data_IF_777062116263
#
_entry.id   IF_777062116263
#
_cell.length_a   1.000
_cell.length_b   1.000
_cell.length_c   1.000
_cell.angle_alpha   90.00
_cell.angle_beta   90.00
_cell.angle_gamma   90.00
#
_symmetry.space_group_name_H-M   'P 1'
#
loop_
_entity.id
_entity.type
_entity.pdbx_description
1 polymer ?
#
# COMPACT_ATOMS: atom_id res chain seq x y z
N UNK A 1 22.65 -39.98 -47.86
CA UNK A 1 22.71 -40.05 -45.94
C UNK A 1 21.95 -39.10 -45.60
N UNK A 2 21.14 -39.35 -44.42
CA UNK A 2 20.43 -38.39 -43.62
C UNK A 2 21.29 -37.17 -42.89
N UNK A 3 21.74 -35.90 -42.77
CA UNK A 3 22.25 -35.49 -42.19
C UNK A 3 21.45 -34.94 -40.80
N UNK A 4 22.23 -35.47 -39.56
CA UNK A 4 21.48 -35.05 -38.07
C UNK A 4 22.67 -33.79 -38.37
N UNK A 5 21.60 -33.00 -37.94
CA UNK A 5 21.65 -30.96 -36.84
C UNK A 5 21.65 -31.20 -35.95
N UNK A 6 22.51 -31.33 -35.29
CA UNK A 6 22.15 -30.98 -33.32
C UNK A 6 21.80 -29.98 -33.21
N UNK A 7 20.56 -29.52 -32.58
CA UNK A 7 20.43 -28.17 -32.39
C UNK A 7 20.96 -28.09 -30.67
N UNK A 8 21.70 -27.63 -30.20
CA UNK A 8 21.93 -27.32 -29.17
C UNK A 8 21.10 -25.99 -28.81
N UNK A 9 20.42 -26.50 -27.40
CA UNK A 9 19.99 -25.42 -26.50
C UNK A 9 20.86 -24.47 -26.10
N UNK A 10 20.34 -23.05 -26.74
CA UNK A 10 20.51 -21.90 -26.07
C UNK A 10 20.74 -21.95 -24.89
N UNK A 11 21.25 -21.93 -24.08
CA UNK A 11 21.10 -21.25 -22.40
C UNK A 11 21.28 -20.30 -22.42
N UNK A 12 20.30 -19.16 -22.43
CA UNK A 12 20.23 -17.96 -22.02
C UNK A 12 20.57 -17.69 -20.88
N UNK A 13 21.58 -17.31 -20.23
CA UNK A 13 21.91 -17.26 -18.79
C UNK A 13 21.27 -15.73 -18.43
N UNK A 14 19.57 -15.91 -18.06
CA UNK A 14 18.72 -15.38 -17.32
C UNK A 14 19.36 -14.40 -15.94
N UNK A 15 20.32 -13.37 -16.70
CA UNK A 15 20.90 -12.30 -15.36
C UNK A 15 19.79 -12.47 -14.42
N UNK A 16 19.83 -12.80 -13.04
CA UNK A 16 19.47 -12.75 -12.02
C UNK A 16 19.25 -11.58 -11.70
N UNK A 17 17.72 -10.62 -12.12
CA UNK A 17 17.62 -9.13 -12.05
C UNK A 17 17.13 -8.98 -10.56
N UNK A 18 18.79 -8.12 -9.66
CA UNK A 18 18.08 -7.99 -8.06
C UNK A 18 16.89 -7.05 -8.26
N UNK A 19 15.75 -7.31 -7.76
CA UNK A 19 14.77 -6.02 -7.16
C UNK A 19 15.16 -5.44 -6.21
N UNK A 20 14.99 -4.36 -6.64
CA UNK A 20 15.20 -3.23 -5.56
C UNK A 20 13.63 -2.78 -4.90
N UNK A 21 13.80 -3.39 -3.32
CA UNK A 21 12.39 -3.37 -2.65
C UNK A 21 12.38 -1.91 -1.47
N UNK A 22 11.20 -1.09 -1.58
CA UNK A 22 11.06 -0.12 -1.05
C UNK A 22 9.74 -0.66 0.07
N UNK A 23 9.97 -0.21 1.45
CA UNK A 23 9.08 -0.17 2.32
C UNK A 23 8.57 1.00 2.61
N UNK A 24 6.91 0.97 2.94
CA UNK A 24 6.23 1.85 3.17
C UNK A 24 5.31 1.79 3.97
N UNK A 25 5.68 2.25 5.77
CA UNK A 25 5.18 2.15 6.98
C UNK A 25 4.15 3.60 6.86
N UNK A 26 3.38 3.43 7.91
CA UNK A 26 2.35 4.25 8.91
C UNK A 26 2.61 4.39 10.58
N UNK A 27 3.20 5.11 10.89
CA UNK A 27 3.62 4.93 12.28
C UNK A 27 2.49 5.97 13.06
N UNK A 28 2.08 5.54 13.99
CA UNK A 28 1.16 6.03 14.93
C UNK A 28 1.67 7.59 15.74
N UNK A 29 0.54 8.34 15.88
CA UNK A 29 1.52 9.74 16.45
C UNK A 29 2.17 10.18 18.17
N UNK A 30 2.06 8.99 18.81
CA UNK A 30 1.95 8.89 20.05
C UNK A 30 3.50 9.13 20.11
N UNK A 31 4.28 9.82 20.64
CA UNK A 31 6.02 9.62 20.37
C UNK A 31 6.74 9.13 20.66
N UNK A 32 6.57 8.18 22.43
CA UNK A 32 7.19 7.19 22.58
C UNK A 32 6.69 5.83 21.89
N UNK A 33 5.69 5.24 21.60
CA UNK A 33 4.98 4.26 21.00
C UNK A 33 5.81 4.55 19.24
N UNK A 34 5.71 5.85 18.88
CA UNK A 34 6.20 6.06 17.57
C UNK A 34 7.71 6.08 17.32
N UNK A 35 8.56 6.15 18.12
CA UNK A 35 10.39 5.44 18.11
C UNK A 35 10.10 4.23 18.16
N UNK A 36 9.54 3.28 18.97
CA UNK A 36 9.55 1.95 18.86
C UNK A 36 8.70 0.99 17.97
N UNK A 37 7.68 1.90 17.31
CA UNK A 37 6.87 1.48 16.17
C UNK A 37 7.31 1.60 15.27
N UNK A 38 8.20 2.32 14.65
CA UNK A 38 9.58 2.92 13.22
C UNK A 38 10.54 1.74 13.48
N UNK A 39 11.01 1.80 14.69
CA UNK A 39 12.78 1.27 14.90
C UNK A 39 11.95 -0.34 14.83
N UNK A 40 10.90 -0.48 14.80
CA UNK A 40 10.63 -2.17 15.36
C UNK A 40 10.23 -2.74 13.51
N UNK A 41 9.81 -1.57 12.52
CA UNK A 41 9.24 -1.47 11.33
C UNK A 41 11.01 -1.65 10.62
N UNK A 42 11.47 -1.07 10.61
CA UNK A 42 13.12 -0.96 10.12
C UNK A 42 14.04 -2.05 10.46
N UNK A 43 13.32 -2.57 11.12
CA UNK A 43 14.63 -3.71 11.84
C UNK A 43 13.74 -5.35 11.16
N UNK A 44 12.03 -5.31 11.09
CA UNK A 44 11.42 -6.14 10.66
C UNK A 44 11.91 -6.12 9.27
N UNK A 45 11.46 -5.12 8.19
CA UNK A 45 12.28 -5.13 6.95
C UNK A 45 13.63 -5.10 6.34
N UNK A 46 14.68 -4.13 7.14
CA UNK A 46 15.77 -4.84 7.47
C UNK A 46 15.95 -6.23 7.58
N UNK A 47 15.69 -7.34 8.15
CA UNK A 47 15.88 -8.82 8.50
C UNK A 47 15.00 -9.21 7.30
N UNK A 48 13.90 -9.25 7.04
CA UNK A 48 13.69 -9.67 5.81
C UNK A 48 13.82 -9.70 4.48
N UNK A 49 14.61 -8.50 4.15
CA UNK A 49 15.62 -9.34 3.09
C UNK A 49 17.06 -8.92 2.94
N UNK A 50 17.60 -8.98 4.22
CA UNK A 50 19.11 -9.23 4.75
C UNK A 50 18.79 -10.56 4.35
N UNK A 51 20.09 -11.06 3.41
CA UNK A 51 20.32 -12.39 2.59
C UNK A 51 19.74 -12.86 1.45
N UNK A 52 18.48 -11.87 1.45
CA UNK A 52 17.78 -12.40 -0.05
C UNK A 52 18.94 -12.53 -1.21
N UNK A 53 19.44 -13.15 -2.37
CA UNK A 53 20.06 -13.00 -3.43
C UNK A 53 19.02 -12.44 -4.35
N UNK A 54 17.84 -12.15 -4.10
CA UNK A 54 16.90 -11.53 -5.76
C UNK A 54 16.66 -10.49 -5.56
N UNK A 55 16.24 -10.22 -3.76
CA UNK A 55 15.88 -8.85 -3.87
C UNK A 55 16.34 -7.95 -2.78
N UNK A 56 17.13 -6.62 -3.09
CA UNK A 56 17.92 -5.90 -1.87
C UNK A 56 17.18 -4.78 -1.58
N UNK A 57 16.45 -4.29 -0.15
CA UNK A 57 15.79 -3.24 0.54
C UNK A 57 16.61 -1.97 0.25
N UNK A 58 16.21 -0.84 -0.23
CA UNK A 58 16.91 0.33 -1.05
C UNK A 58 16.70 1.38 -0.06
N UNK A 59 15.14 1.52 0.18
CA UNK A 59 15.05 2.43 1.37
C UNK A 59 13.36 2.20 2.59
N UNK A 60 13.28 2.18 3.04
CA UNK A 60 11.88 2.67 4.19
C UNK A 60 11.53 4.31 4.52
N UNK A 61 10.00 4.24 3.64
CA UNK A 61 9.30 5.82 3.75
C UNK A 61 8.56 5.59 5.14
N UNK A 62 8.36 6.29 6.06
CA UNK A 62 7.47 6.24 6.83
C UNK A 62 7.02 7.38 7.22
N UNK A 63 5.83 7.48 7.04
CA UNK A 63 4.57 8.64 7.24
C UNK A 63 3.85 8.89 8.92
N UNK A 64 3.92 9.96 9.28
CA UNK A 64 3.05 9.76 10.59
C UNK A 64 1.34 9.75 10.55
N UNK A 65 1.02 8.77 11.14
CA UNK A 65 -0.51 8.27 10.88
C UNK A 65 -1.36 9.44 12.27
N UNK A 66 -1.25 10.95 11.70
CA UNK A 66 -1.81 11.26 12.54
C UNK A 66 -3.73 10.88 12.32
N UNK A 67 -4.23 10.84 13.68
CA UNK A 67 -5.71 10.53 13.89
C UNK A 67 -5.83 12.11 13.49
N UNK A 68 -7.04 12.55 13.04
CA UNK A 68 -7.53 13.87 12.72
C UNK A 68 -7.23 14.59 11.49
N UNK A 69 -8.09 15.41 11.75
CA UNK A 69 -9.12 17.01 10.66
C UNK A 69 -7.60 17.33 9.65
N UNK A 70 -6.34 17.11 10.44
CA UNK A 70 -5.07 17.73 9.42
C UNK A 70 -4.82 16.67 8.14
N UNK A 71 -5.32 16.56 6.81
CA UNK A 71 -4.13 16.14 6.41
C UNK A 71 -2.72 16.02 6.26
N UNK A 72 -2.34 15.72 7.00
CA UNK A 72 -1.04 15.02 7.21
C UNK A 72 -0.45 15.34 5.82
N UNK A 73 0.57 15.62 5.43
CA UNK A 73 1.00 16.09 4.10
C UNK A 73 2.00 14.72 4.22
N UNK A 74 1.71 13.88 3.79
CA UNK A 74 2.37 12.32 3.36
C UNK A 74 3.91 11.93 2.44
N UNK A 75 4.41 12.87 2.89
CA UNK A 75 5.52 13.44 2.36
C UNK A 75 6.55 12.05 2.04
N UNK A 76 6.72 11.31 2.97
CA UNK A 76 7.67 10.27 2.59
C UNK A 76 6.84 9.45 1.87
N UNK A 77 5.61 9.04 1.40
CA UNK A 77 4.50 8.83 0.60
C UNK A 77 5.14 9.18 -1.15
N UNK A 78 4.96 10.40 -0.94
CA UNK A 78 5.02 11.67 -2.16
C UNK A 78 6.28 11.36 -2.73
N UNK A 79 7.83 11.00 -1.72
CA UNK A 79 8.59 10.32 -2.01
C UNK A 79 9.69 9.68 -2.49
N UNK A 80 8.52 8.10 -2.27
CA UNK A 80 8.57 6.81 -2.73
C UNK A 80 7.88 7.07 -4.27
N UNK A 81 6.54 7.73 -3.92
CA UNK A 81 6.28 8.05 -5.42
C UNK A 81 7.37 8.62 -6.74
N UNK A 82 7.77 9.58 -6.21
CA UNK A 82 8.67 9.90 -7.66
C UNK A 82 10.12 9.14 -7.63
N UNK A 83 10.50 8.42 -6.23
CA UNK A 83 11.44 7.59 -6.11
C UNK A 83 11.00 6.42 -7.55
N UNK A 84 10.18 6.06 -7.51
CA UNK A 84 9.45 5.49 -8.34
C UNK A 84 9.04 5.65 -9.70
N UNK A 85 8.68 7.06 -9.57
CA UNK A 85 9.10 7.99 -11.33
C UNK A 85 10.16 7.46 -12.01
N UNK A 86 11.32 7.85 -11.41
CA UNK A 86 12.50 7.80 -11.28
C UNK A 86 13.43 6.47 -11.60
N UNK A 87 12.55 5.75 -11.62
CA UNK A 87 13.22 4.62 -11.50
C UNK A 87 14.23 3.86 -10.89
N UNK A 88 14.00 4.00 -9.26
CA UNK A 88 14.80 3.63 -8.09
C UNK A 88 14.37 2.56 -7.51
N UNK A 89 12.94 2.03 -7.40
CA UNK A 89 12.39 0.84 -6.91
C UNK A 89 11.77 0.05 -8.05
N UNK A 90 11.36 -1.21 -7.55
CA UNK A 90 11.00 -2.27 -8.56
C UNK A 90 9.83 -2.66 -7.59
N UNK A 91 9.96 -2.60 -6.69
CA UNK A 91 8.71 -3.60 -5.97
C UNK A 91 8.51 -2.32 -4.40
N UNK A 92 7.32 -2.57 -4.06
CA UNK A 92 7.17 -1.60 -2.85
C UNK A 92 6.24 -3.07 -2.01
N UNK A 93 6.78 -2.94 -0.39
CA UNK A 93 5.86 -3.26 0.59
C UNK A 93 5.50 -2.88 1.50
N UNK A 94 3.94 -3.25 1.71
CA UNK A 94 3.79 -2.58 2.85
C UNK A 94 2.82 -3.42 3.71
N UNK A 95 2.41 -3.16 5.33
CA UNK A 95 1.51 -3.54 5.67
C UNK A 95 0.45 -4.10 5.78
N UNK A 96 -0.31 -3.30 4.96
CA UNK A 96 -2.13 -3.27 4.64
C UNK A 96 -2.21 -2.11 3.91
N UNK A 97 -3.62 -2.31 2.77
CA UNK A 97 -4.27 -1.57 1.82
C UNK A 97 -4.42 -0.23 2.83
N UNK A 98 -5.10 -0.54 4.08
CA UNK A 98 -5.20 0.80 4.80
C UNK A 98 -4.29 1.24 5.24
N UNK A 99 -3.03 1.17 5.03
CA UNK A 99 -1.71 1.78 5.64
C UNK A 99 -1.23 2.40 4.27
N UNK A 100 -1.68 1.80 3.44
CA UNK A 100 -0.71 2.30 2.13
C UNK A 100 -1.64 3.40 1.33
N UNK A 101 -3.49 3.59 1.40
CA UNK A 101 -4.04 4.60 1.00
C UNK A 101 -4.90 5.04 1.51
N UNK A 102 -5.68 6.03 1.86
CA UNK A 102 -6.62 6.74 2.79
C UNK A 102 -7.90 6.23 2.17
N UNK A 103 -8.13 6.21 1.07
CA UNK A 103 -9.29 5.71 0.40
C UNK A 103 -9.25 4.94 -0.77
N UNK A 104 -10.25 4.01 -1.21
CA UNK A 104 -10.40 3.30 -2.50
C UNK A 104 -9.67 3.65 -3.77
N UNK A 105 -10.34 5.21 -3.91
CA UNK A 105 -9.83 5.97 -5.05
C UNK A 105 -8.67 6.15 -5.41
N UNK A 106 -8.01 6.17 -4.53
CA UNK A 106 -6.33 6.66 -3.92
C UNK A 106 -5.97 5.63 -4.10
N UNK A 107 -5.93 4.16 -3.68
CA UNK A 107 -5.56 2.99 -3.45
C UNK A 107 -5.42 3.01 -5.43
N UNK A 108 -6.83 2.92 -5.54
CA UNK A 108 -6.51 2.02 -7.35
C UNK A 108 -5.72 3.08 -8.07
N UNK A 109 -5.45 4.46 -8.42
CA UNK A 109 -4.95 5.02 -8.81
C UNK A 109 -3.46 5.15 -9.04
N UNK A 110 -3.21 4.97 -7.31
CA UNK A 110 -1.85 4.95 -7.29
C UNK A 110 -1.31 3.33 -7.31
N UNK A 111 -2.03 2.39 -7.20
CA UNK A 111 -1.75 0.98 -7.47
C UNK A 111 -1.69 1.02 -9.79
N UNK A 112 -2.52 1.91 -10.00
CA UNK A 112 -2.24 1.78 -11.89
C UNK A 112 -1.26 2.71 -12.56
N UNK A 113 -1.09 3.89 -11.19
CA UNK A 113 0.23 4.30 -12.28
C UNK A 113 1.44 3.36 -11.61
N UNK A 114 1.71 3.08 -10.63
CA UNK A 114 3.08 1.99 -9.98
C UNK A 114 3.15 1.09 -11.37
N UNK A 115 1.95 -0.11 -11.22
CA UNK A 115 2.16 -0.71 -12.52
C UNK A 115 2.74 -0.37 -14.50
N UNK A 116 1.95 1.18 -14.46
CA UNK A 116 2.28 1.98 -15.30
C UNK A 116 4.05 1.85 -15.74
N UNK A 117 5.10 1.90 -14.44
CA UNK A 117 6.00 2.23 -14.41
C UNK A 117 7.05 0.64 -14.01
N UNK A 118 6.24 -0.38 -14.01
CA UNK A 118 7.17 -1.60 -13.62
C UNK A 118 6.67 -1.76 -12.42
N UNK A 119 6.27 -1.21 -11.26
CA UNK A 119 5.96 -1.41 -9.97
C UNK A 119 5.53 -2.10 -9.73
N UNK A 120 6.21 -3.03 -8.60
CA UNK A 120 5.08 -3.94 -8.00
C UNK A 120 4.55 -3.34 -6.74
N UNK A 121 3.44 -4.29 -5.58
CA UNK A 121 3.00 -3.52 -4.95
C UNK A 121 2.61 -5.03 -3.61
N UNK A 122 3.06 -5.38 -2.71
CA UNK A 122 2.89 -6.66 -1.85
C UNK A 122 2.03 -6.06 -0.77
N UNK A 123 1.42 -6.26 -0.44
CA UNK A 123 0.28 -5.76 0.67
C UNK A 123 0.34 -7.05 1.85
N UNK A 124 1.23 -7.38 2.94
CA UNK A 124 1.46 -8.11 3.51
C UNK A 124 0.22 -8.81 4.38
N UNK A 125 -0.72 -7.90 5.30
CA UNK A 125 -1.66 -8.68 5.73
C UNK A 125 -2.80 -9.15 5.05
N UNK A 126 -3.18 -8.59 3.84
CA UNK A 126 -3.94 -8.94 2.45
C UNK A 126 -3.29 -10.27 1.86
N UNK A 127 -1.99 -10.57 1.87
CA UNK A 127 -1.65 -11.31 0.92
C UNK A 127 -1.33 -11.44 -0.81
N UNK A 128 -2.21 -9.68 -0.51
CA UNK A 128 -2.22 -9.30 -2.49
C UNK A 128 -0.76 -9.22 -2.51
N UNK A 129 -0.36 -9.41 -3.55
CA UNK A 129 0.59 -9.36 -5.07
C UNK A 129 0.36 -8.49 -6.59
N UNK A 130 0.10 -7.39 -6.37
CA UNK A 130 0.10 -6.63 -7.93
C UNK A 130 0.36 -7.04 -9.01
N UNK A 131 1.59 -8.07 -9.16
CA UNK A 131 2.54 -8.63 -9.77
C UNK A 131 1.99 -9.79 -10.04
N UNK A 132 0.88 -10.05 -10.04
CA UNK A 132 -0.13 -11.37 -10.23
C UNK A 132 -1.56 -10.26 -10.70
N UNK A 133 -1.96 -11.19 -12.00
CA UNK A 133 -3.07 -10.88 -13.03
C UNK A 133 -4.65 -10.87 -11.94
N UNK A 134 -3.94 -11.96 -11.34
CA UNK A 134 -5.13 -11.72 -10.15
C UNK A 134 -6.53 -11.13 -9.36
N UNK A 135 -5.14 -10.04 -8.97
CA UNK A 135 -4.98 -9.49 -7.97
C UNK A 135 -5.92 -8.06 -8.08
N UNK A 136 -5.43 -7.86 -9.37
CA UNK A 136 -6.42 -6.54 -10.07
C UNK A 136 -7.99 -6.90 -9.78
N UNK A 137 -8.80 -8.14 -9.69
CA UNK A 137 -9.73 -8.14 -9.40
C UNK A 137 -9.88 -8.42 -7.50
N UNK A 138 -9.42 -8.74 -6.45
CA UNK A 138 -9.08 -8.55 -5.89
C UNK A 138 -9.07 -7.40 -5.19
N UNK A 139 -8.36 -6.09 -5.97
CA UNK A 139 -7.92 -4.96 -5.66
C UNK A 139 -9.55 -4.12 -5.83
N UNK A 140 -10.32 -4.72 -6.82
CA UNK A 140 -11.57 -4.35 -7.15
C UNK A 140 -12.85 -4.54 -5.83
N UNK A 141 -12.61 -5.76 -5.93
CA UNK A 141 -13.75 -6.38 -5.27
C UNK A 141 -13.27 -5.81 -3.57
N UNK A 142 -11.93 -5.58 -3.12
CA UNK A 142 -11.66 -4.42 -1.66
C UNK A 142 -12.12 -3.41 -1.91
N UNK A 143 -12.53 -2.50 -3.32
CA UNK A 143 -12.97 -1.34 -3.03
C UNK A 143 -14.23 -1.31 -3.11
N UNK A 144 -15.17 -2.42 -3.66
CA UNK A 144 -16.32 -2.70 -2.91
C UNK A 144 -16.93 -2.61 -1.69
N UNK A 145 -16.15 -3.71 -1.01
CA UNK A 145 -16.26 -3.69 0.46
C UNK A 145 -16.03 -2.29 1.46
N UNK A 146 -14.63 -1.56 1.09
CA UNK A 146 -15.19 -0.20 1.42
C UNK A 146 -15.99 0.50 1.45
N UNK A 147 -16.82 0.46 0.22
CA UNK A 147 -17.79 1.44 -0.24
C UNK A 147 -18.89 1.03 0.40
N UNK A 148 -18.95 -0.08 1.00
CA UNK A 148 -19.93 -1.25 1.98
C UNK A 148 -19.75 -0.33 3.15
N UNK A 149 -18.53 -0.13 3.63
CA UNK A 149 -18.11 0.44 5.23
C UNK A 149 -18.51 1.65 4.95
N UNK A 150 -18.03 2.57 3.96
CA UNK A 150 -19.01 3.89 4.07
C UNK A 150 -20.12 4.07 3.97
N UNK A 151 -21.08 3.21 3.64
CA UNK A 151 -22.83 3.30 3.36
C UNK A 151 -23.11 2.79 4.68
N UNK A 152 -22.55 1.88 5.69
CA UNK A 152 -22.15 1.65 7.09
C UNK A 152 -22.42 2.51 7.53
N UNK A 153 -21.30 3.51 7.62
CA UNK A 153 -21.02 4.24 8.35
C UNK A 153 -21.70 5.82 8.06
N UNK A 154 -22.61 5.74 7.03
CA UNK A 154 -23.09 6.76 6.73
C UNK A 154 -24.91 6.54 6.93
N UNK A 155 -25.43 4.80 7.40
CA UNK A 155 -26.70 4.78 8.36
C UNK A 155 -26.31 4.88 9.49
N UNK A 156 -25.34 4.80 10.17
CA UNK A 156 -25.11 4.56 11.43
C UNK A 156 -25.34 6.03 11.93
N UNK A 157 -25.24 7.14 11.19
CA UNK A 157 -25.14 8.46 11.52
C UNK A 157 -26.39 8.90 10.97
N UNK A 158 -26.82 8.31 10.20
CA UNK A 158 -28.59 8.96 10.34
C UNK A 158 -29.07 8.11 11.82
N UNK A 159 -28.95 6.84 11.52
CA UNK A 159 -29.74 6.11 13.39
C UNK A 159 -28.97 7.07 14.29
N UNK A 160 -28.08 7.21 14.42
CA UNK A 160 -27.58 8.73 15.47
C UNK A 160 -28.30 9.67 15.21
N UNK A 161 -28.37 10.92 13.92
CA UNK A 161 -29.30 11.58 14.31
C UNK A 161 -30.89 11.01 14.77
N UNK A 162 -31.56 10.28 14.02
CA UNK A 162 -32.53 9.59 14.63
C UNK A 162 -32.93 10.05 15.72
N UNK A 163 -31.98 8.72 16.59
CA UNK A 163 -32.30 8.91 18.00
C UNK A 163 -32.12 9.82 18.51
N UNK A 164 -31.28 10.99 18.19
CA UNK A 164 -31.18 12.28 18.50
C UNK A 164 -32.62 13.06 18.42
N UNK A 165 -33.15 13.09 17.33
CA UNK A 165 -34.38 13.56 17.31
C UNK A 165 -35.18 13.11 18.16
N UNK A 166 -35.45 12.07 18.36
CA UNK A 166 -36.52 11.04 18.92
C UNK A 166 -36.27 11.75 20.64
N UNK A 167 -35.30 11.70 20.98
CA UNK A 167 -34.75 12.26 22.74
C UNK A 167 -34.61 14.01 22.66
N UNK A 168 -35.40 14.08 21.55
CA UNK A 168 -35.29 15.72 22.16
C UNK A 168 -33.78 16.44 22.11
N UNK A 169 -32.99 15.99 21.68
CA UNK A 169 -31.51 16.53 21.99
C UNK A 169 -30.57 16.69 20.87
N UNK A 170 -31.14 16.85 19.57
CA UNK A 170 -31.13 16.87 18.30
C UNK A 170 -31.18 18.91 18.35
N UNK A 171 -29.80 19.53 17.99
CA UNK A 171 -29.79 21.01 17.44
C UNK A 171 -29.41 21.12 16.18
N UNK A 172 -30.05 21.49 15.26
CA UNK A 172 -29.77 21.92 14.37
C UNK A 172 -28.89 22.95 14.22
N UNK A 173 -27.62 22.78 13.28
CA UNK A 173 -26.93 23.83 13.17
C UNK A 173 -27.39 25.12 12.43
N UNK A 174 -27.72 26.24 12.74
CA UNK A 174 -28.57 27.27 12.60
C UNK A 174 -27.11 27.74 11.30
N UNK A 175 -27.73 27.37 9.79
CA UNK A 175 -26.92 28.40 8.95
C UNK A 175 -26.60 30.22 9.05
N UNK A 176 -25.89 30.49 8.93
CA UNK A 176 -25.55 32.33 9.22
C UNK A 176 -26.54 32.94 7.71
#
# INVERSE_FOLDING_TARGET
MPTITVIQPTITEEKIRIQRVAAYCRVSSDFEDQLHSFAAQMRHYTQAFSGSATEILVDVYADEGISGITAAKRTEFQRMLKDCRNGKIDRIVTKSISRFARNTKECLETVRELRSLGVTIHFEKEGIDTANTVDEFMITLMGGLAQEESVSISQNMQWAIEKRMQNGTFTAAHAP
#
